data_IF_661376250217
#
_entry.id   IF_661376250217
#
_cell.length_a   1.000
_cell.length_b   1.000
_cell.length_c   1.000
_cell.angle_alpha   90.00
_cell.angle_beta   90.00
_cell.angle_gamma   90.00
#
_symmetry.space_group_name_H-M   'P 1'
#
loop_
_entity.id
_entity.type
_entity.pdbx_description
1 polymer ?
#
# COMPACT_ATOMS: atom_id res chain seq x y z
N UNK A 1 -4.22 1.16 -23.43
CA UNK A 1 -5.50 1.15 -22.25
C UNK A 1 -4.73 0.81 -21.18
N UNK A 2 -3.88 -0.03 -20.57
CA UNK A 2 -3.21 -0.23 -19.38
C UNK A 2 -2.58 0.48 -18.79
N UNK A 3 -1.62 1.14 -19.95
CA UNK A 3 -0.91 2.52 -19.30
C UNK A 3 -0.95 3.50 -18.83
N UNK A 4 -2.60 3.75 -19.56
CA UNK A 4 -3.04 5.12 -18.91
C UNK A 4 -3.85 4.67 -17.60
N UNK A 5 -4.18 3.19 -17.35
CA UNK A 5 -4.84 3.52 -15.88
C UNK A 5 -3.52 2.95 -15.51
N UNK A 6 -2.92 2.81 -15.21
CA UNK A 6 -1.38 2.49 -14.38
C UNK A 6 -1.27 4.53 -14.05
N UNK A 7 -0.76 5.05 -14.97
CA UNK A 7 -0.59 6.50 -15.04
C UNK A 7 -1.29 7.46 -13.98
N UNK A 8 -3.03 7.25 -14.08
CA UNK A 8 -3.66 7.24 -13.22
C UNK A 8 -3.69 7.30 -11.68
N UNK A 9 -3.13 5.67 -11.82
CA UNK A 9 -3.35 4.94 -10.30
C UNK A 9 -1.88 5.79 -9.65
N UNK A 10 -0.65 5.93 -10.25
CA UNK A 10 0.30 6.77 -9.85
C UNK A 10 0.47 7.85 -9.54
N UNK A 11 -0.50 8.75 -10.10
CA UNK A 11 -1.22 10.12 -9.35
C UNK A 11 -2.04 10.18 -8.22
N UNK A 12 -2.92 9.30 -8.23
CA UNK A 12 -3.65 8.86 -7.08
C UNK A 12 -3.09 8.51 -6.08
N UNK A 13 -2.13 7.82 -5.90
CA UNK A 13 -1.69 7.28 -4.75
C UNK A 13 -0.33 8.35 -4.34
N UNK A 14 0.23 8.65 -5.23
CA UNK A 14 1.17 10.29 -4.84
C UNK A 14 0.19 11.32 -4.18
N UNK A 15 -1.05 11.72 -4.89
CA UNK A 15 -1.57 12.27 -3.80
C UNK A 15 -2.34 11.80 -2.34
N UNK A 16 -2.41 10.74 -2.54
CA UNK A 16 -3.08 10.45 -1.71
C UNK A 16 -1.80 10.14 -0.42
N UNK A 17 -0.54 9.82 -0.51
CA UNK A 17 0.48 10.16 0.04
C UNK A 17 0.90 11.26 0.72
N UNK A 18 1.44 11.96 0.04
CA UNK A 18 1.22 13.34 0.36
C UNK A 18 0.17 13.96 1.49
N UNK A 19 -1.09 13.59 1.12
CA UNK A 19 -2.28 14.37 1.88
C UNK A 19 -2.15 13.70 3.59
N UNK A 20 -1.75 12.16 3.29
CA UNK A 20 -1.62 11.59 4.84
C UNK A 20 -0.34 11.78 5.09
N UNK A 21 0.71 12.03 4.45
CA UNK A 21 1.78 12.87 5.19
C UNK A 21 1.39 14.47 5.95
N UNK A 22 0.98 15.54 5.25
CA UNK A 22 0.49 16.68 5.56
C UNK A 22 -0.55 16.59 6.47
N UNK A 23 -1.33 15.58 6.87
CA UNK A 23 -2.77 15.44 7.66
C UNK A 23 -1.85 15.01 9.02
N UNK A 24 -0.28 14.30 8.89
CA UNK A 24 -0.08 13.74 10.58
C UNK A 24 0.96 14.77 10.53
N UNK A 25 1.59 16.00 9.75
CA UNK A 25 2.28 16.84 10.29
C UNK A 25 2.02 18.22 10.73
N UNK A 26 0.37 18.77 10.19
CA UNK A 26 -0.31 19.52 10.50
C UNK A 26 -0.94 19.29 11.70
N UNK A 27 -1.58 18.49 11.89
CA UNK A 27 -2.41 17.98 13.10
C UNK A 27 -2.16 17.22 13.66
N UNK A 28 -1.24 16.39 13.78
CA UNK A 28 -0.56 15.52 14.90
C UNK A 28 -1.16 14.60 14.59
N UNK A 29 -1.41 13.81 15.47
CA UNK A 29 -1.85 12.21 15.58
C UNK A 29 -3.15 11.95 15.72
N UNK A 30 -4.48 12.81 15.86
CA UNK A 30 -5.89 13.67 15.81
C UNK A 30 -6.27 13.74 14.35
N UNK A 31 -5.23 14.19 13.91
CA UNK A 31 -6.08 14.19 12.44
C UNK A 31 -5.52 13.14 11.34
N UNK A 32 -4.47 12.83 11.41
CA UNK A 32 -3.81 11.67 11.17
C UNK A 32 -5.04 10.43 11.08
N UNK A 33 -5.32 9.93 12.37
CA UNK A 33 -5.91 9.08 13.03
C UNK A 33 -7.65 9.26 11.90
N UNK A 34 -8.06 10.33 12.01
CA UNK A 34 -9.35 11.34 11.29
C UNK A 34 -9.02 11.07 9.40
N UNK A 35 -8.19 11.46 9.11
CA UNK A 35 -8.01 10.91 7.66
C UNK A 35 -7.79 9.73 7.20
N UNK A 36 -6.84 8.42 8.33
CA UNK A 36 -6.79 7.15 7.80
C UNK A 36 -8.64 6.69 7.95
N UNK A 37 -9.31 7.14 9.03
CA UNK A 37 -10.86 6.97 8.94
C UNK A 37 -11.90 7.27 8.28
N UNK A 38 -11.63 8.17 7.35
CA UNK A 38 -12.60 8.86 6.51
C UNK A 38 -11.69 8.38 4.72
N UNK A 39 -10.85 7.61 4.96
CA UNK A 39 -9.82 7.03 3.26
C UNK A 39 -10.72 5.67 3.92
N UNK A 40 -11.12 5.18 4.77
CA UNK A 40 -11.48 3.67 4.86
C UNK A 40 -12.83 3.80 4.35
N UNK A 41 -13.14 4.62 5.31
CA UNK A 41 -15.04 4.65 5.12
C UNK A 41 -15.51 5.17 3.52
N UNK A 42 -14.57 6.02 2.84
CA UNK A 42 -14.74 6.40 1.42
C UNK A 42 -14.61 5.15 0.64
N UNK A 43 -13.60 4.39 0.79
CA UNK A 43 -13.32 2.85 0.30
C UNK A 43 -14.22 2.19 0.43
N UNK A 44 -15.03 2.38 1.55
CA UNK A 44 -16.39 1.34 1.62
C UNK A 44 -17.55 1.43 0.90
N UNK A 45 -18.07 3.15 1.28
CA UNK A 45 -18.94 3.40 0.44
C UNK A 45 -18.51 3.26 -1.07
N UNK A 46 -17.55 3.35 -1.60
CA UNK A 46 -17.19 3.29 -3.17
C UNK A 46 -17.49 2.01 -3.69
N UNK A 47 -16.34 1.06 -2.73
CA UNK A 47 -16.65 -0.56 -2.82
C UNK A 47 -18.11 -1.21 -2.85
N UNK A 48 -19.26 -0.57 -2.06
CA UNK A 48 -20.39 -0.65 -1.62
C UNK A 48 -21.15 -0.28 -3.04
N UNK A 49 -21.17 0.74 -3.32
CA UNK A 49 -21.83 1.75 -4.67
C UNK A 49 -21.13 0.55 -5.95
N UNK A 50 -19.91 0.26 -5.67
CA UNK A 50 -19.56 -0.46 -7.11
C UNK A 50 -20.08 -2.46 -7.11
N UNK A 51 -20.61 -2.89 -6.43
CA UNK A 51 -21.06 -3.79 -5.91
C UNK A 51 -22.30 -3.85 -5.85
N UNK A 52 -23.09 -3.12 -5.59
CA UNK A 52 -24.71 -2.49 -6.19
C UNK A 52 -25.07 -2.75 -7.61
N UNK A 53 -23.65 -1.72 -8.02
CA UNK A 53 -24.18 -1.56 -9.53
C UNK A 53 -23.73 -2.73 -10.61
N UNK A 54 -23.05 -3.56 -9.82
CA UNK A 54 -22.61 -4.78 -10.66
C UNK A 54 -23.50 -5.94 -10.55
N UNK A 55 -24.18 -5.46 -9.26
CA UNK A 55 -25.13 -7.18 -9.37
C UNK A 55 -24.29 -8.14 -8.23
N UNK A 56 -23.18 -7.56 -7.82
CA UNK A 56 -22.25 -8.62 -7.65
C UNK A 56 -23.03 -9.56 -6.01
N UNK A 57 -23.40 -10.58 -6.16
CA UNK A 57 -23.66 -11.53 -4.54
C UNK A 57 -22.05 -11.48 -3.80
N UNK A 58 -21.89 -11.18 -3.08
CA UNK A 58 -20.86 -11.34 -2.00
C UNK A 58 -21.04 -12.91 -1.31
N UNK A 59 -20.22 -13.75 -1.58
CA UNK A 59 -20.04 -15.37 -0.88
C UNK A 59 -19.74 -15.11 0.47
N UNK A 60 -20.15 -16.10 1.45
CA UNK A 60 -19.27 -16.05 2.55
C UNK A 60 -17.72 -16.31 2.70
N UNK A 61 -17.32 -16.87 1.79
CA UNK A 61 -15.83 -16.94 1.56
C UNK A 61 -15.13 -15.63 1.13
N UNK A 62 -15.76 -15.23 0.51
CA UNK A 62 -15.56 -14.12 -0.17
C UNK A 62 -15.36 -12.55 0.46
N UNK A 63 -16.42 -12.65 1.53
CA UNK A 63 -16.70 -12.16 2.70
C UNK A 63 -15.57 -11.76 3.91
N UNK A 64 -15.17 -13.48 3.93
CA UNK A 64 -13.92 -13.94 4.98
C UNK A 64 -12.91 -13.23 4.45
N UNK A 65 -11.98 -13.61 3.46
CA UNK A 65 -11.06 -13.48 2.71
C UNK A 65 -11.18 -11.90 2.65
N UNK A 66 -12.07 -10.84 2.18
CA UNK A 66 -12.23 -9.27 2.51
C UNK A 66 -11.47 -9.24 3.66
N UNK A 67 -12.67 -9.63 5.09
CA UNK A 67 -11.87 -9.09 6.47
C UNK A 67 -10.73 -9.00 6.63
N UNK A 68 -9.75 -10.29 6.06
CA UNK A 68 -8.67 -10.57 6.80
C UNK A 68 -7.77 -9.77 5.60
N UNK A 69 -8.13 -9.54 4.62
CA UNK A 69 -7.15 -8.30 3.90
C UNK A 69 -7.71 -7.28 4.41
N UNK A 70 -8.94 -6.79 5.04
CA UNK A 70 -8.99 -5.23 5.07
C UNK A 70 -8.50 -5.30 6.75
N UNK A 71 -8.60 -6.09 7.68
CA UNK A 71 -7.54 -6.17 8.99
C UNK A 71 -6.14 -6.10 8.58
N UNK A 72 -5.59 -6.82 7.42
CA UNK A 72 -4.16 -6.52 7.40
C UNK A 72 -4.21 -5.04 6.97
N UNK A 73 -4.65 -5.05 5.67
CA UNK A 73 -4.81 -2.79 5.37
C UNK A 73 -4.97 -2.20 6.68
N UNK A 74 -5.69 -2.60 7.66
CA UNK A 74 -5.75 -1.29 8.67
C UNK A 74 -4.71 -1.55 9.20
N UNK A 75 -3.62 -2.69 9.72
CA UNK A 75 -2.98 -2.70 11.04
C UNK A 75 -1.72 -2.11 9.62
N UNK A 76 -1.21 -2.17 8.70
CA UNK A 76 -0.62 -2.09 8.07
C UNK A 76 -0.34 -0.55 7.46
N UNK A 77 -1.75 0.42 8.02
CA UNK A 77 -2.05 2.08 7.44
C UNK A 77 -1.39 2.60 9.18
N UNK A 78 -2.17 1.43 10.15
CA UNK A 78 -1.75 2.37 11.69
C UNK A 78 -0.07 2.35 11.60
N UNK A 79 0.47 0.86 11.16
CA UNK A 79 2.47 1.16 11.21
C UNK A 79 2.77 1.83 10.12
N UNK A 80 2.74 1.82 8.90
CA UNK A 80 2.41 3.08 8.07
C UNK A 80 2.35 4.16 8.59
N UNK A 81 1.36 5.16 9.30
CA UNK A 81 1.62 6.35 9.74
C UNK A 81 2.34 6.29 11.00
N UNK A 82 2.98 5.19 11.78
CA UNK A 82 3.41 5.57 12.54
C UNK A 82 5.08 5.65 12.39
N UNK A 83 5.14 5.13 11.63
CA UNK A 83 6.63 4.96 10.46
C UNK A 83 6.86 6.70 9.81
N UNK A 84 5.77 6.82 9.07
CA UNK A 84 5.88 8.20 8.48
C UNK A 84 6.24 9.47 9.27
N UNK A 85 5.79 9.04 10.78
CA UNK A 85 5.80 10.19 11.68
C UNK A 85 7.23 9.79 12.13
N UNK A 86 7.94 9.05 12.16
CA UNK A 86 8.96 8.82 12.85
C UNK A 86 10.34 9.16 12.17
N UNK A 87 10.42 8.72 10.63
CA UNK A 87 11.35 8.84 9.52
C UNK A 87 11.03 9.44 8.96
N UNK A 88 12.16 10.27 8.32
CA UNK A 88 12.24 11.27 7.17
C UNK A 88 11.44 10.42 5.89
N UNK A 89 10.47 11.60 4.97
CA UNK A 89 9.95 10.98 3.97
C UNK A 89 10.82 10.51 2.95
N UNK A 90 12.34 10.85 2.62
CA UNK A 90 13.17 10.09 1.54
C UNK A 90 13.51 9.01 2.06
N UNK A 91 13.22 8.68 3.23
CA UNK A 91 13.57 7.10 3.98
C UNK A 91 12.53 6.37 3.76
N UNK A 92 11.18 6.86 4.06
CA UNK A 92 10.30 6.11 4.24
C UNK A 92 9.48 5.77 2.69
N UNK A 93 9.16 6.53 2.23
CA UNK A 93 8.73 6.34 0.71
C UNK A 93 9.69 5.17 0.03
N UNK A 94 11.13 4.87 0.12
CA UNK A 94 12.02 4.12 -0.74
C UNK A 94 11.32 2.27 0.23
N UNK A 95 11.26 2.74 1.14
CA UNK A 95 11.89 1.61 1.87
C UNK A 95 10.15 1.07 2.73
N UNK A 96 8.88 1.83 2.34
CA UNK A 96 7.61 1.25 2.23
C UNK A 96 7.55 0.98 0.70
N UNK A 97 7.68 1.60 -0.68
CA UNK A 97 7.12 0.80 -2.00
C UNK A 97 7.96 0.00 -2.10
N UNK A 98 9.60 0.18 -2.17
CA UNK A 98 10.60 -0.73 -2.34
C UNK A 98 10.38 -1.90 -1.81
N UNK A 99 10.31 -1.59 -0.35
CA UNK A 99 10.21 -2.65 0.32
C UNK A 99 8.96 -3.78 0.34
N UNK A 100 8.11 -3.44 -0.15
CA UNK A 100 6.84 -3.99 -0.26
C UNK A 100 6.85 -4.69 -1.32
N UNK A 101 7.30 -4.36 -2.78
CA UNK A 101 7.96 -4.81 -3.42
C UNK A 101 8.45 -6.11 -3.31
N UNK A 102 9.45 -5.94 -3.12
CA UNK A 102 10.44 -7.09 -2.51
C UNK A 102 9.84 -8.24 -1.88
N UNK A 103 9.39 -7.45 -1.03
CA UNK A 103 8.45 -8.53 -0.18
C UNK A 103 7.17 -9.37 -1.17
N UNK A 104 6.43 -8.53 -1.96
CA UNK A 104 5.24 -9.51 -2.31
C UNK A 104 5.82 -10.18 -3.24
N UNK A 105 7.15 -9.90 -4.35
CA UNK A 105 7.68 -10.83 -5.07
C UNK A 105 8.07 -12.14 -4.41
N UNK A 106 8.94 -11.60 -3.21
CA UNK A 106 9.51 -13.18 -2.49
C UNK A 106 8.21 -13.76 -2.42
N UNK A 107 7.18 -13.18 -1.66
CA UNK A 107 6.08 -13.89 -1.38
C UNK A 107 5.30 -14.64 -2.29
N UNK A 108 5.28 -13.91 -3.59
CA UNK A 108 4.77 -14.95 -4.74
C UNK A 108 5.69 -15.94 -5.29
N UNK A 109 6.98 -16.14 -5.09
CA UNK A 109 8.13 -17.03 -5.58
C UNK A 109 7.43 -18.05 -4.06
N UNK A 110 7.69 -17.86 -3.15
CA UNK A 110 7.24 -18.77 -1.83
C UNK A 110 6.00 -19.56 -2.19
N UNK A 111 4.89 -18.91 -2.19
CA UNK A 111 3.08 -19.02 -2.27
C UNK A 111 2.98 -19.66 -3.38
N UNK A 112 3.28 -19.02 -4.43
CA UNK A 112 2.56 -19.28 -5.59
C UNK A 112 3.91 -20.31 -6.52
N UNK A 113 5.12 -20.34 -6.07
CA UNK A 113 6.14 -21.22 -6.79
C UNK A 113 5.95 -20.44 -8.42
N UNK A 114 5.92 -19.33 -7.87
CA UNK A 114 6.05 -18.46 -9.63
C UNK A 114 7.89 -18.26 -9.94
N UNK A 115 8.74 -18.56 -11.31
CA UNK A 115 9.73 -18.60 -11.32
C UNK A 115 10.06 -17.15 -12.04
N UNK A 116 11.61 -16.65 -10.70
CA UNK A 116 12.06 -15.25 -10.57
C UNK A 116 12.88 -15.62 -12.23
N UNK A 117 12.96 -15.04 -12.87
CA UNK A 117 13.93 -14.58 -13.85
C UNK A 117 15.67 -14.27 -13.62
N UNK A 118 16.48 -14.52 -14.25
CA UNK A 118 17.37 -13.79 -13.53
C UNK A 118 17.49 -12.47 -13.54
N UNK A 119 16.75 -11.62 -14.40
CA UNK A 119 16.63 -10.26 -14.92
C UNK A 119 15.70 -9.71 -13.63
N UNK A 120 14.85 -10.62 -13.00
CA UNK A 120 14.40 -10.01 -12.05
C UNK A 120 14.70 -9.78 -10.81
N UNK A 121 15.82 -11.36 -10.29
CA UNK A 121 16.57 -11.50 -9.31
C UNK A 121 17.70 -10.67 -9.43
N UNK A 122 17.95 -9.98 -10.12
CA UNK A 122 19.41 -8.71 -10.47
C UNK A 122 18.39 -7.32 -10.37
N UNK A 123 17.14 -7.08 -10.35
CA UNK A 123 16.38 -6.03 -10.13
C UNK A 123 16.11 -5.88 -8.58
N UNK A 124 16.11 -6.78 -8.08
CA UNK A 124 15.10 -7.11 -6.78
C UNK A 124 16.72 -7.18 -6.39
N UNK A 125 17.97 -7.55 -6.02
CA UNK A 125 19.31 -7.40 -5.66
C UNK A 125 19.58 -5.95 -5.58
N UNK A 126 19.65 -5.09 -6.67
CA UNK A 126 19.60 -3.48 -6.94
C UNK A 126 18.88 -2.59 -6.20
N UNK A 127 17.38 -3.06 -6.02
CA UNK A 127 16.27 -2.73 -4.93
C UNK A 127 16.59 -2.71 -3.48
N UNK A 128 17.29 -4.06 -3.48
CA UNK A 128 17.77 -4.46 -1.85
C UNK A 128 18.54 -3.21 -1.69
N UNK A 129 19.44 -3.10 -2.06
CA UNK A 129 20.96 -2.63 -1.77
C UNK A 129 20.66 -1.02 -1.74
N UNK A 130 19.60 -0.35 -3.02
CA UNK A 130 18.79 0.50 -3.12
C UNK A 130 18.45 0.97 -1.62
N UNK A 131 17.76 0.13 -0.78
CA UNK A 131 16.90 0.18 0.15
C UNK A 131 18.15 0.20 1.67
N UNK A 132 19.23 -0.37 1.62
CA UNK A 132 19.99 -0.42 2.78
C UNK A 132 21.21 0.97 2.34
N UNK A 133 21.36 1.75 1.22
CA UNK A 133 22.23 2.42 0.96
C UNK A 133 21.14 3.93 1.86
N UNK A 134 20.07 4.04 1.54
CA UNK A 134 19.12 5.00 1.71
C UNK A 134 18.57 4.91 3.30
N UNK A 135 18.63 4.08 3.74
CA UNK A 135 18.48 3.73 5.40
C UNK A 135 19.72 3.72 6.49
N UNK A 136 20.73 3.62 5.63
CA UNK A 136 22.27 4.21 6.28
C UNK A 136 22.88 5.68 6.55
N UNK A 137 21.73 6.57 6.04
CA UNK A 137 22.03 7.70 5.81
C UNK A 137 20.79 8.50 6.37
#
# INVERSE_FOLDING_TARGET
MWLKLVLISFLFCGISDTMWKIAGETGGSYTANTYIFIFHISALIGASIAAIKMKKKITRNEFFLGVIAGFSIVIGSICSMKAILKMPGIIYFPVSSGGSLLFVTIMAHILWKEKISLRQTAGLMVAIISIILISTK
#
